data_IF_509777333807
#
_entry.id   IF_509777333807
#
_cell.length_a   1.000
_cell.length_b   1.000
_cell.length_c   1.000
_cell.angle_alpha   90.00
_cell.angle_beta   90.00
_cell.angle_gamma   90.00
#
_symmetry.space_group_name_H-M   'P 1'
#
loop_
_entity.id
_entity.type
_entity.pdbx_description
1 polymer ?
#
# COMPACT_ATOMS: atom_id res chain seq x y z
N UNK A 1 -23.96 -0.09 23.91
CA UNK A 1 -22.74 0.47 23.27
C UNK A 1 -22.60 0.90 21.96
N UNK A 2 -21.68 1.99 21.67
CA UNK A 2 -21.69 2.22 20.61
C UNK A 2 -20.21 2.24 20.63
N UNK A 3 -19.75 1.78 19.08
CA UNK A 3 -18.35 1.60 18.59
C UNK A 3 -17.91 3.14 17.93
N UNK A 4 -16.89 3.68 18.63
CA UNK A 4 -16.60 5.45 17.66
C UNK A 4 -14.92 5.07 17.68
N UNK A 5 -14.69 5.92 16.74
CA UNK A 5 -13.00 5.99 15.95
C UNK A 5 -12.46 7.40 17.25
N UNK A 6 -11.09 7.18 17.78
CA UNK A 6 -10.79 8.14 18.50
C UNK A 6 -9.61 9.47 17.29
N UNK A 7 -10.03 8.68 16.24
CA UNK A 7 -9.39 9.57 15.43
C UNK A 7 -10.27 10.18 14.19
N UNK A 8 -10.50 11.98 14.22
CA UNK A 8 -11.18 12.68 13.47
C UNK A 8 -11.77 12.21 12.32
N UNK A 9 -10.41 11.08 11.19
CA UNK A 9 -10.58 11.21 10.07
C UNK A 9 -10.06 9.12 10.15
N UNK A 10 -10.97 8.12 10.43
CA UNK A 10 -10.79 6.71 10.73
C UNK A 10 -10.74 6.14 9.36
N UNK A 11 -10.69 6.67 8.02
CA UNK A 11 -10.16 6.15 6.89
C UNK A 11 -8.81 4.87 6.69
N UNK A 12 -9.05 3.77 6.60
CA UNK A 12 -8.03 3.03 6.70
C UNK A 12 -7.33 3.08 4.88
N UNK A 13 -5.87 3.54 4.84
CA UNK A 13 -5.52 3.94 4.05
C UNK A 13 -3.80 2.82 4.01
N UNK A 14 -2.99 3.20 3.04
CA UNK A 14 -1.65 2.20 3.40
C UNK A 14 -0.67 3.06 3.77
N UNK A 15 -0.86 4.71 4.39
CA UNK A 15 -0.35 5.46 5.56
C UNK A 15 -0.83 5.19 6.54
N UNK A 16 -2.42 4.67 6.80
CA UNK A 16 -2.79 4.73 8.00
C UNK A 16 -3.60 3.33 8.36
N UNK A 17 -2.73 2.30 8.70
CA UNK A 17 -3.37 1.14 8.35
C UNK A 17 -3.96 0.66 10.07
N UNK A 18 -3.46 1.49 11.28
CA UNK A 18 -3.79 1.21 12.72
C UNK A 18 -5.15 2.54 12.84
N UNK A 19 -6.16 2.08 13.68
CA UNK A 19 -6.92 2.94 14.17
C UNK A 19 -7.10 2.59 15.46
N UNK A 20 -7.49 3.52 16.08
CA UNK A 20 -8.25 3.86 17.52
C UNK A 20 -9.87 3.24 18.00
N UNK A 21 -9.90 2.63 18.35
CA UNK A 21 -11.40 2.38 18.63
C UNK A 21 -11.66 2.49 20.17
N UNK A 22 -12.90 2.98 20.81
CA UNK A 22 -13.54 3.41 21.58
C UNK A 22 -15.20 3.10 21.77
N UNK A 23 -15.12 2.48 22.97
CA UNK A 23 -16.99 1.70 23.15
C UNK A 23 -17.13 2.44 24.05
N UNK A 24 -18.28 3.33 23.93
CA UNK A 24 -18.88 4.03 24.57
C UNK A 24 -20.13 3.33 25.10
N UNK A 25 -20.02 3.36 26.27
CA UNK A 25 -20.97 2.47 27.18
C UNK A 25 -22.12 3.38 27.64
N UNK A 26 -23.42 3.04 27.62
CA UNK A 26 -24.60 4.11 28.35
C UNK A 26 -25.35 2.72 29.00
N UNK A 27 -25.91 3.59 29.94
CA UNK A 27 -25.96 4.48 30.54
C UNK A 27 -24.23 4.79 31.29
N UNK A 28 -23.82 6.29 31.60
CA UNK A 28 -22.52 7.00 31.33
C UNK A 28 -22.14 6.08 33.39
N UNK A 29 -23.44 6.19 34.32
CA UNK A 29 -22.92 5.47 35.24
C UNK A 29 -22.88 3.86 35.42
N UNK A 30 -22.68 3.35 34.29
CA UNK A 30 -22.47 1.82 34.13
C UNK A 30 -21.29 1.39 35.32
N UNK A 31 -21.79 0.57 35.88
CA UNK A 31 -20.48 0.00 37.49
C UNK A 31 -19.17 -0.49 36.08
N UNK A 32 -19.40 -1.33 35.24
CA UNK A 32 -18.65 -1.92 34.64
C UNK A 32 -18.80 -1.40 33.49
N UNK A 33 -17.42 -0.60 32.54
CA UNK A 33 -17.81 0.35 31.33
C UNK A 33 -16.76 -0.69 30.35
N UNK A 34 -16.09 -1.31 30.64
CA UNK A 34 -15.03 -2.14 29.98
C UNK A 34 -16.12 -3.22 29.09
N UNK A 35 -15.28 -3.41 28.09
CA UNK A 35 -15.71 -4.52 26.98
C UNK A 35 -14.53 -5.14 26.39
N UNK A 36 -14.76 -6.67 25.58
CA UNK A 36 -14.23 -7.15 24.90
C UNK A 36 -14.15 -6.73 23.23
N UNK A 37 -13.38 -7.17 22.79
CA UNK A 37 -12.92 -6.33 21.50
C UNK A 37 -12.84 -7.63 20.58
N UNK A 38 -13.13 -7.97 19.51
CA UNK A 38 -13.28 -8.90 18.42
C UNK A 38 -13.64 -8.70 17.54
N UNK A 39 -12.75 -9.43 16.45
CA UNK A 39 -13.03 -9.45 15.24
C UNK A 39 -14.08 -10.64 14.79
N UNK A 40 -14.90 -10.08 14.47
CA UNK A 40 -16.12 -11.74 13.95
C UNK A 40 -16.09 -11.63 12.71
N UNK A 41 -15.95 -11.17 11.78
CA UNK A 41 -15.70 -11.31 10.07
C UNK A 41 -14.87 -10.65 9.58
N UNK A 42 -14.00 -10.64 9.01
CA UNK A 42 -12.66 -10.51 7.70
C UNK A 42 -11.59 -10.50 8.78
N UNK A 43 -11.48 -11.62 9.16
CA UNK A 43 -9.88 -11.62 9.85
C UNK A 43 -8.59 -11.91 9.53
N UNK A 44 -9.02 -11.62 8.53
CA UNK A 44 -7.93 -12.09 7.38
C UNK A 44 -7.33 -10.45 6.64
N UNK A 45 -8.26 -9.53 6.97
CA UNK A 45 -7.82 -8.44 6.50
C UNK A 45 -7.67 -7.48 7.59
N UNK A 46 -8.05 -8.47 9.21
CA UNK A 46 -7.97 -7.32 10.15
C UNK A 46 -7.23 -8.03 11.50
N UNK A 47 -6.93 -7.78 12.22
CA UNK A 47 -6.85 -7.79 13.92
C UNK A 47 -7.50 -6.83 14.93
N UNK A 48 -7.69 -6.62 15.96
CA UNK A 48 -7.80 -6.10 16.95
C UNK A 48 -7.30 -6.42 18.68
N UNK A 49 -7.00 -5.43 18.87
CA UNK A 49 -6.34 -5.96 20.19
C UNK A 49 -7.44 -5.66 21.43
N UNK A 50 -7.16 -5.95 23.08
CA UNK A 50 -7.86 -5.64 24.17
C UNK A 50 -7.84 -4.53 24.18
N UNK A 51 -7.30 -3.39 23.33
CA UNK A 51 -7.21 -1.93 23.63
C UNK A 51 -7.95 -0.90 22.92
N UNK A 52 -8.55 -1.99 21.74
CA UNK A 52 -9.18 -1.55 20.54
C UNK A 52 -8.57 -1.07 19.59
N UNK A 53 -7.10 -1.44 19.87
CA UNK A 53 -6.01 -0.85 18.50
C UNK A 53 -6.16 -1.98 17.28
N UNK A 54 -7.55 -1.46 16.39
CA UNK A 54 -7.41 -1.97 14.82
C UNK A 54 -6.27 -1.87 14.01
N UNK A 55 -5.76 -3.01 13.81
CA UNK A 55 -5.01 -2.78 12.82
C UNK A 55 -5.15 -3.79 11.73
N UNK A 56 -5.42 -2.68 9.88
CA UNK A 56 -5.45 -3.22 9.16
C UNK A 56 -4.46 -4.62 8.46
N UNK A 57 -4.79 -5.19 7.42
CA UNK A 57 -3.79 -6.02 6.65
C UNK A 57 -3.78 -6.08 5.35
N UNK A 58 -3.69 -4.93 5.14
CA UNK A 58 -3.34 -4.79 4.05
C UNK A 58 -2.71 -5.92 2.65
N UNK A 59 -3.32 -6.00 1.63
CA UNK A 59 -3.19 -6.86 0.75
C UNK A 59 -3.34 -7.04 -0.54
N UNK A 60 -4.05 -8.08 -1.71
CA UNK A 60 -3.96 -7.87 -3.01
C UNK A 60 -5.44 -8.00 -3.23
N UNK A 61 -6.19 -7.38 -2.39
CA UNK A 61 -7.52 -7.86 -1.73
C UNK A 61 -8.11 -6.44 -1.31
N UNK A 62 -9.43 -6.51 -1.67
CA UNK A 62 -9.73 -4.99 -0.57
C UNK A 62 -10.82 -6.56 0.11
N UNK A 63 -11.24 -5.90 1.42
CA UNK A 63 -11.66 -6.63 2.17
C UNK A 63 -13.10 -5.78 3.16
N UNK A 64 -14.29 -6.41 3.58
CA UNK A 64 -14.95 -5.76 4.75
C UNK A 64 -14.59 -6.75 6.11
N UNK A 65 -14.66 -5.74 6.91
CA UNK A 65 -14.51 -6.30 8.87
C UNK A 65 -15.22 -6.05 9.77
N UNK A 66 -15.69 -7.09 10.09
CA UNK A 66 -16.76 -6.79 11.38
C UNK A 66 -15.99 -6.85 12.96
N UNK A 67 -15.97 -5.55 13.67
CA UNK A 67 -15.11 -5.87 14.49
C UNK A 67 -16.32 -5.62 15.84
N UNK A 68 -16.67 -6.34 16.74
CA UNK A 68 -17.93 -6.68 17.48
C UNK A 68 -16.96 -5.76 19.32
N UNK A 69 -17.79 -5.23 20.02
CA UNK A 69 -17.07 -4.69 21.32
C UNK A 69 -18.38 -5.33 22.38
N UNK A 70 -17.94 -6.28 23.11
CA UNK A 70 -19.05 -7.31 24.00
C UNK A 70 -18.76 -6.71 25.29
N UNK A 71 -19.71 -5.92 26.14
CA UNK A 71 -19.64 -5.95 27.58
C UNK A 71 -19.40 -6.87 28.69
N UNK A 72 -18.44 -6.93 29.30
CA UNK A 72 -17.58 -7.58 30.27
C UNK A 72 -18.80 -8.31 31.43
N UNK A 73 -19.88 -7.08 31.46
CA UNK A 73 -20.75 -7.26 32.68
C UNK A 73 -21.40 -8.18 32.89
N UNK A 74 -21.78 -9.33 32.20
CA UNK A 74 -22.57 -10.53 31.78
C UNK A 74 -23.95 -9.79 31.73
N UNK A 75 -24.36 -8.97 30.79
CA UNK A 75 -25.34 -8.60 30.43
C UNK A 75 -25.34 -8.60 28.75
N UNK A 76 -24.30 -9.34 28.14
CA UNK A 76 -24.10 -9.91 26.50
C UNK A 76 -24.50 -9.20 25.71
N UNK A 77 -24.35 -7.94 25.94
CA UNK A 77 -25.04 -6.60 25.15
C UNK A 77 -23.94 -6.10 24.55
N UNK A 78 -23.77 -6.44 23.42
CA UNK A 78 -22.56 -5.80 21.77
C UNK A 78 -22.80 -5.06 21.20
N UNK A 79 -21.92 -4.23 20.79
CA UNK A 79 -21.76 -3.62 19.32
C UNK A 79 -21.24 -4.00 18.37
N UNK A 80 -21.53 -4.01 17.04
CA UNK A 80 -20.70 -4.04 16.06
C UNK A 80 -20.65 -2.93 15.05
N UNK A 81 -19.30 -2.83 14.27
CA UNK A 81 -18.82 -1.82 13.34
C UNK A 81 -18.31 -2.64 11.88
N UNK A 82 -18.68 -2.04 10.98
CA UNK A 82 -18.08 -2.43 9.77
C UNK A 82 -17.01 -1.50 9.44
N UNK A 83 -15.67 -2.14 8.88
CA UNK A 83 -14.65 -1.16 8.42
C UNK A 83 -14.52 -2.01 6.96
N UNK A 84 -14.02 -1.14 5.56
CA UNK A 84 -13.26 -1.70 4.57
C UNK A 84 -11.84 -1.41 4.59
N UNK A 85 -11.32 -2.10 4.26
CA UNK A 85 -9.43 -2.52 3.68
C UNK A 85 -9.55 -2.26 2.43
N UNK A 86 -8.91 -1.39 2.27
CA UNK A 86 -8.84 -1.19 0.51
C UNK A 86 -7.96 -2.17 0.33
N UNK A 87 -7.94 -2.77 -1.24
CA UNK A 87 -6.54 -3.39 -1.40
C UNK A 87 -5.13 -2.67 -1.63
N UNK A 88 -4.31 -2.59 -1.06
CA UNK A 88 -2.65 -1.92 -1.25
C UNK A 88 -2.68 -1.75 -2.67
N UNK A 89 -2.28 -0.81 -2.82
CA UNK A 89 -2.13 -0.02 -4.25
C UNK A 89 -0.53 -0.74 -4.43
N UNK A 90 -0.31 -1.48 -5.42
CA UNK A 90 0.65 -2.34 -6.17
C UNK A 90 1.19 -1.46 -6.54
N UNK A 91 2.69 -0.84 -6.01
CA UNK A 91 3.60 -0.41 -6.37
C UNK A 91 3.99 -1.54 -7.51
N UNK A 92 3.56 -1.32 -8.80
CA UNK A 92 4.40 -2.22 -9.61
C UNK A 92 5.86 -2.87 -9.32
N UNK A 93 5.96 -3.46 -8.07
CA UNK A 93 6.85 -4.26 -8.74
C UNK A 93 7.16 -4.75 -9.94
N UNK A 94 7.93 -4.49 -11.28
CA UNK A 94 8.06 -5.30 -12.30
C UNK A 94 8.47 -6.52 -11.68
N UNK A 95 7.64 -7.98 -11.50
CA UNK A 95 7.98 -9.17 -11.40
C UNK A 95 9.05 -9.14 -12.46
N UNK A 96 10.04 -9.27 -12.44
CA UNK A 96 11.36 -9.98 -13.00
C UNK A 96 10.57 -11.17 -13.62
N UNK A 97 9.76 -11.08 -14.99
CA UNK A 97 10.10 -11.90 -15.86
C UNK A 97 10.92 -12.27 -16.37
N UNK A 98 11.67 -13.45 -16.26
CA UNK A 98 12.90 -13.96 -16.89
C UNK A 98 13.28 -13.55 -18.62
N UNK A 99 12.63 -12.89 -19.19
CA UNK A 99 12.57 -12.34 -20.17
C UNK A 99 12.04 -10.90 -19.79
N UNK A 100 12.17 -10.07 -18.66
CA UNK A 100 11.84 -8.55 -19.15
C UNK A 100 12.93 -7.71 -19.50
N UNK A 101 13.00 -6.82 -20.26
CA UNK A 101 13.51 -5.89 -20.13
C UNK A 101 14.49 -4.93 -18.92
N UNK A 102 15.97 -4.97 -18.86
CA UNK A 102 16.68 -4.56 -17.87
C UNK A 102 17.37 -3.52 -17.92
N UNK A 103 17.17 -2.99 -16.80
CA UNK A 103 17.56 -1.30 -17.40
C UNK A 103 18.66 -1.04 -15.78
N UNK A 104 19.42 -1.17 -15.88
CA UNK A 104 20.99 -0.47 -15.51
C UNK A 104 21.45 0.29 -15.45
N UNK A 105 21.73 1.50 -14.71
CA UNK A 105 22.61 2.97 -14.99
C UNK A 105 23.97 2.73 -13.59
N UNK A 106 24.83 3.23 -14.64
CA UNK A 106 26.22 3.53 -14.05
C UNK A 106 27.01 4.69 -14.05
N UNK A 107 28.14 4.91 -14.03
CA UNK A 107 28.98 5.95 -14.49
C UNK A 107 29.03 6.54 -16.08
N UNK A 108 28.41 7.29 -16.14
CA UNK A 108 28.35 8.29 -17.49
C UNK A 108 27.69 6.98 -18.24
N UNK A 109 26.64 6.17 -18.07
CA UNK A 109 25.73 5.39 -19.18
C UNK A 109 24.62 4.79 -18.48
N UNK A 110 23.65 4.31 -18.97
CA UNK A 110 22.57 3.31 -18.71
C UNK A 110 22.75 1.73 -19.96
N UNK A 111 22.54 1.07 -19.07
CA UNK A 111 22.60 -0.17 -19.86
C UNK A 111 21.35 -0.84 -19.78
N UNK A 112 20.58 -1.14 -21.19
CA UNK A 112 19.73 -1.96 -20.94
C UNK A 112 19.85 -3.33 -21.83
N UNK A 113 19.45 -4.41 -21.21
CA UNK A 113 19.45 -6.01 -21.21
C UNK A 113 18.00 -6.43 -21.51
N UNK A 114 18.32 -7.51 -22.74
CA UNK A 114 16.84 -8.31 -22.44
C UNK A 114 15.97 -7.30 -23.40
N UNK A 115 15.93 -6.24 -23.92
CA UNK A 115 14.69 -5.34 -24.52
C UNK A 115 14.69 -5.21 -26.37
N UNK A 116 13.55 -5.44 -26.75
CA UNK A 116 12.84 -5.44 -27.79
C UNK A 116 12.07 -4.38 -27.85
N UNK A 117 12.83 -3.11 -29.00
CA UNK A 117 11.49 -2.29 -29.36
C UNK A 117 12.40 -0.98 -29.11
N UNK A 118 11.55 -0.05 -28.74
CA UNK A 118 11.72 1.56 -29.22
C UNK A 118 12.66 2.24 -27.66
N UNK A 119 13.04 2.42 -27.81
CA UNK A 119 14.15 3.20 -26.63
C UNK A 119 13.54 4.69 -26.28
N UNK A 120 13.37 5.32 -25.63
CA UNK A 120 13.04 6.65 -25.29
C UNK A 120 13.30 6.94 -23.74
N UNK A 121 14.64 8.12 -23.93
CA UNK A 121 14.98 8.72 -22.90
C UNK A 121 14.76 10.13 -22.88
N UNK A 122 14.25 10.12 -21.80
CA UNK A 122 14.30 12.25 -21.06
C UNK A 122 14.87 12.23 -19.99
N UNK A 123 15.00 13.43 -19.78
CA UNK A 123 15.41 14.03 -18.57
C UNK A 123 14.38 14.43 -17.45
N UNK A 124 14.39 14.51 -16.00
CA UNK A 124 13.72 14.94 -15.54
C UNK A 124 11.91 15.85 -15.90
N UNK A 125 12.63 16.67 -16.57
CA UNK A 125 11.55 18.11 -16.89
C UNK A 125 10.91 17.60 -18.49
N UNK A 126 11.07 16.24 -18.84
CA UNK A 126 10.52 15.98 -19.78
C UNK A 126 11.35 15.81 -21.22
N UNK A 127 13.12 16.55 -21.47
CA UNK A 127 13.45 16.60 -22.92
C UNK A 127 13.92 15.35 -23.32
N UNK A 128 13.74 15.15 -24.60
CA UNK A 128 14.16 13.84 -24.87
C UNK A 128 15.37 14.17 -25.49
N UNK A 129 16.50 13.57 -24.92
CA UNK A 129 18.35 13.13 -24.97
C UNK A 129 18.63 11.85 -25.60
N UNK A 130 17.48 10.98 -25.87
CA UNK A 130 17.91 9.75 -26.30
C UNK A 130 16.59 9.22 -27.21
N UNK A 131 16.40 8.99 -27.95
CA UNK A 131 15.73 7.75 -29.21
C UNK A 131 16.51 6.64 -29.87
N UNK A 132 16.30 5.22 -29.87
CA UNK A 132 16.63 4.58 -31.16
C UNK A 132 16.28 3.01 -30.41
N UNK A 133 16.05 2.37 -31.58
CA UNK A 133 15.63 1.00 -31.56
C UNK A 133 16.46 0.17 -30.64
N UNK A 134 15.97 -1.09 -30.18
CA UNK A 134 17.23 -1.86 -29.19
C UNK A 134 16.44 -3.25 -29.51
N UNK A 135 17.51 -4.03 -29.79
CA UNK A 135 17.57 -5.84 -30.34
C UNK A 135 18.53 -5.95 -29.00
N UNK A 136 18.28 -6.77 -28.17
CA UNK A 136 18.65 -7.46 -26.96
C UNK A 136 19.56 -6.93 -26.17
N UNK A 137 20.30 -6.00 -26.72
CA UNK A 137 21.13 -5.39 -25.47
C UNK A 137 21.71 -3.81 -26.09
N UNK A 138 21.89 -2.72 -25.01
CA UNK A 138 21.90 -1.37 -25.37
C UNK A 138 22.67 -0.69 -24.38
N UNK A 139 23.84 -0.19 -24.63
CA UNK A 139 24.42 0.69 -23.88
C UNK A 139 24.84 2.34 -24.71
N UNK A 140 23.66 3.17 -23.43
CA UNK A 140 23.49 4.74 -23.90
C UNK A 140 24.36 6.03 -23.34
N UNK A 141 25.58 6.12 -23.61
CA UNK A 141 26.16 7.38 -22.94
C UNK A 141 25.93 8.61 -22.43
N UNK A 142 25.52 8.66 -21.15
CA UNK A 142 24.48 10.69 -20.92
C UNK A 142 25.44 10.47 -19.58
N UNK A 143 25.53 12.06 -19.72
CA UNK A 143 25.98 13.37 -18.52
C UNK A 143 25.55 12.58 -17.46
N UNK A 144 26.25 12.77 -15.78
CA UNK A 144 25.47 12.72 -14.69
C UNK A 144 24.20 13.32 -14.51
N UNK A 145 23.28 12.51 -14.00
CA UNK A 145 22.00 13.38 -13.97
C UNK A 145 21.08 12.11 -13.24
N UNK A 146 19.57 12.93 -13.67
CA UNK A 146 17.98 11.97 -13.29
C UNK A 146 17.58 11.79 -15.14
N UNK A 147 16.91 10.56 -15.16
CA UNK A 147 16.60 10.38 -16.36
C UNK A 147 15.35 9.26 -16.41
N UNK A 148 14.46 9.22 -17.05
CA UNK A 148 13.11 8.49 -17.26
C UNK A 148 13.80 8.04 -18.89
N UNK A 149 13.79 6.90 -18.42
CA UNK A 149 14.16 5.19 -19.48
C UNK A 149 12.69 4.82 -19.89
N UNK A 150 12.02 4.95 -21.17
CA UNK A 150 10.68 4.30 -21.44
C UNK A 150 11.43 3.05 -23.03
N UNK A 151 11.02 1.85 -22.26
CA UNK A 151 10.92 0.37 -23.36
C UNK A 151 9.48 0.11 -23.88
N UNK A 152 9.11 0.03 -24.95
CA UNK A 152 7.06 0.23 -24.85
C UNK A 152 6.94 0.26 -24.13
N UNK A 153 6.39 -0.20 -23.09
CA UNK A 153 5.28 -0.47 -21.66
C UNK A 153 6.26 0.01 -20.49
N UNK A 154 7.89 -0.74 -20.26
CA UNK A 154 8.57 -0.22 -19.43
C UNK A 154 8.81 1.11 -19.28
N UNK A 155 8.79 1.87 -18.02
CA UNK A 155 9.10 3.02 -17.68
C UNK A 155 9.74 3.04 -16.41
N UNK A 156 10.72 3.24 -16.01
CA UNK A 156 11.75 3.13 -15.43
C UNK A 156 12.70 4.85 -15.07
N UNK A 157 12.78 5.38 -13.71
CA UNK A 157 13.45 6.32 -13.73
C UNK A 157 15.05 6.14 -12.96
N UNK A 158 16.08 6.37 -13.42
CA UNK A 158 17.38 6.09 -13.24
C UNK A 158 18.55 6.96 -13.13
N UNK A 159 19.60 7.04 -12.28
CA UNK A 159 20.53 8.17 -12.01
C UNK A 159 21.63 7.61 -12.52
N UNK A 160 22.12 8.29 -13.64
CA UNK A 160 23.42 7.89 -14.15
C UNK A 160 24.87 9.05 -12.71
N UNK A 161 25.75 8.75 -12.52
CA UNK A 161 27.05 9.36 -12.05
C UNK A 161 28.12 9.47 -12.43
#
# INVERSE_FOLDING_TARGET
IEIQTEETDATISETQTTIHLKALVTPVLATIANVEWSVVEGTEFASIDKNGVFTAKMGNKAGSVVVQAKAIDGSEVVAKRTFTVPKATEVSTVTDDVSAATIISGYGNIFVKNATGLIMITTANGTVVHRSVVDGERKVYLPAGIYIVKIDSLVKKVVVR
#
